data_IF_454441220588
#
_entry.id   IF_454441220588
#
_cell.length_a   1.000
_cell.length_b   1.000
_cell.length_c   1.000
_cell.angle_alpha   90.00
_cell.angle_beta   90.00
_cell.angle_gamma   90.00
#
_symmetry.space_group_name_H-M   'P 1'
#
loop_
_entity.id
_entity.type
_entity.pdbx_description
1 polymer ?
#
# COMPACT_ATOMS: atom_id res chain seq x y z
N UNK A 1 9.98 -38.61 -54.99
CA UNK A 1 11.81 -38.81 -54.19
C UNK A 1 11.74 -37.62 -53.71
N UNK A 2 11.77 -37.27 -52.66
CA UNK A 2 12.38 -36.08 -51.65
C UNK A 2 13.25 -36.76 -50.56
N UNK A 3 14.61 -36.13 -50.99
CA UNK A 3 15.87 -36.63 -50.14
C UNK A 3 15.55 -35.79 -48.58
N UNK A 4 15.61 -36.26 -47.58
CA UNK A 4 15.71 -36.10 -46.39
C UNK A 4 17.00 -35.83 -46.01
N UNK A 5 17.30 -34.64 -45.62
CA UNK A 5 18.28 -33.71 -45.39
C UNK A 5 18.78 -33.90 -43.86
N UNK A 6 19.63 -34.21 -42.95
CA UNK A 6 19.58 -34.72 -41.41
C UNK A 6 19.58 -33.13 -41.13
N UNK A 7 19.28 -32.45 -40.15
CA UNK A 7 19.39 -31.13 -39.87
C UNK A 7 19.83 -32.01 -38.32
N UNK A 8 20.67 -32.43 -38.30
CA UNK A 8 21.52 -32.50 -36.68
C UNK A 8 22.58 -32.77 -36.65
N UNK A 9 23.02 -31.82 -35.81
CA UNK A 9 24.77 -31.51 -35.49
C UNK A 9 25.26 -29.79 -35.48
N UNK A 10 24.37 -29.19 -34.51
CA UNK A 10 24.92 -27.97 -34.45
C UNK A 10 24.44 -26.91 -33.59
N UNK A 11 24.36 -27.52 -32.01
CA UNK A 11 24.00 -27.11 -30.94
C UNK A 11 24.83 -28.01 -30.16
N UNK A 12 25.94 -27.79 -29.84
CA UNK A 12 27.27 -28.82 -28.34
C UNK A 12 28.07 -27.49 -28.60
N UNK A 13 28.29 -26.70 -27.88
CA UNK A 13 29.32 -25.84 -27.78
C UNK A 13 28.63 -24.42 -27.22
N UNK A 14 28.10 -24.15 -26.11
CA UNK A 14 28.37 -22.80 -25.94
C UNK A 14 27.98 -22.55 -23.89
N UNK A 15 28.17 -23.93 -23.13
CA UNK A 15 28.24 -23.94 -21.81
C UNK A 15 29.91 -23.38 -21.34
N UNK A 16 30.31 -22.63 -21.42
CA UNK A 16 31.54 -22.69 -20.61
C UNK A 16 31.40 -21.02 -19.58
N UNK A 17 31.09 -21.26 -18.80
CA UNK A 17 30.46 -20.65 -17.99
C UNK A 17 31.25 -19.92 -16.99
N UNK A 18 31.02 -18.33 -16.51
CA UNK A 18 31.63 -17.64 -15.40
C UNK A 18 31.20 -17.82 -14.12
N UNK A 19 32.19 -19.07 -13.52
CA UNK A 19 32.07 -19.13 -12.09
C UNK A 19 32.85 -18.00 -11.55
N UNK A 20 32.91 -16.68 -11.58
CA UNK A 20 33.35 -15.93 -10.56
C UNK A 20 32.65 -15.49 -9.31
N UNK A 21 33.30 -16.66 -8.70
CA UNK A 21 33.00 -16.48 -7.06
C UNK A 21 33.45 -15.45 -6.35
N UNK A 22 32.41 -14.72 -6.37
CA UNK A 22 32.96 -13.57 -5.48
C UNK A 22 33.22 -13.79 -4.05
N UNK A 23 34.29 -13.81 -3.42
CA UNK A 23 34.96 -13.69 -2.60
C UNK A 23 34.02 -12.53 -1.40
N UNK A 24 32.83 -12.81 -0.43
CA UNK A 24 32.12 -12.24 0.28
C UNK A 24 32.91 -11.68 1.59
N UNK A 25 34.23 -12.27 1.70
CA UNK A 25 35.45 -11.86 2.94
C UNK A 25 35.94 -10.69 2.47
N UNK A 26 36.04 -10.35 1.61
CA UNK A 26 37.18 -8.93 1.01
C UNK A 26 36.36 -8.07 0.63
N UNK A 27 35.49 -8.08 0.83
CA UNK A 27 34.78 -6.19 0.72
C UNK A 27 35.18 -5.32 1.82
N UNK A 28 36.28 -4.54 1.55
CA UNK A 28 36.49 -3.72 2.97
C UNK A 28 35.06 -2.96 2.93
N UNK A 29 35.15 -2.10 3.96
CA UNK A 29 33.81 -1.39 4.45
C UNK A 29 34.62 -0.36 4.56
N UNK A 30 34.32 0.60 3.64
CA UNK A 30 34.94 1.95 3.82
C UNK A 30 33.71 2.84 4.51
N UNK A 31 33.76 2.90 5.30
CA UNK A 31 33.41 3.54 6.59
C UNK A 31 33.61 5.49 5.62
N UNK A 32 32.70 5.38 5.43
CA UNK A 32 32.61 7.13 4.71
C UNK A 32 32.62 8.27 6.18
N UNK A 33 32.91 7.88 6.82
CA UNK A 33 33.40 9.14 8.00
C UNK A 33 34.69 8.58 8.39
N UNK A 34 35.78 8.95 7.41
CA UNK A 34 37.38 9.21 7.82
C UNK A 34 37.14 10.05 8.77
N UNK A 35 37.09 10.01 10.00
CA UNK A 35 37.68 10.21 11.36
C UNK A 35 38.47 9.61 11.83
N UNK A 36 40.00 9.37 12.50
CA UNK A 36 40.75 8.62 13.22
C UNK A 36 40.46 8.77 14.84
N UNK A 37 39.63 8.24 15.87
CA UNK A 37 39.72 8.03 16.86
C UNK A 37 41.31 8.91 17.37
N UNK A 38 41.17 9.59 17.45
CA UNK A 38 42.23 10.47 18.52
C UNK A 38 41.78 10.57 20.04
N UNK A 39 42.34 9.47 21.03
CA UNK A 39 42.08 9.74 22.30
C UNK A 39 42.85 11.31 22.62
N UNK A 40 42.40 12.09 23.49
CA UNK A 40 42.57 13.12 24.50
C UNK A 40 42.46 14.60 23.93
N UNK A 41 42.07 15.02 24.67
CA UNK A 41 42.18 16.85 25.25
C UNK A 41 40.18 17.34 24.58
N UNK A 42 39.97 17.88 25.93
CA UNK A 42 39.00 19.07 25.95
C UNK A 42 39.22 20.26 25.24
N UNK A 43 38.41 20.44 24.16
CA UNK A 43 37.90 21.90 23.61
C UNK A 43 36.57 21.73 23.61
N UNK A 44 35.80 23.11 23.46
CA UNK A 44 34.67 23.17 23.22
C UNK A 44 34.80 24.39 22.46
N UNK A 45 33.95 23.19 20.94
CA UNK A 45 34.14 24.31 19.37
C UNK A 45 32.83 23.89 18.69
N UNK A 46 32.28 23.88 18.52
CA UNK A 46 30.64 24.29 17.71
C UNK A 46 30.68 23.32 16.88
N UNK A 47 30.10 21.62 17.41
CA UNK A 47 29.63 20.88 16.09
C UNK A 47 28.74 21.46 15.23
N UNK A 48 28.29 21.20 14.04
CA UNK A 48 27.44 21.99 12.92
C UNK A 48 26.67 20.70 13.58
N UNK A 49 25.04 21.57 14.14
CA UNK A 49 23.79 20.94 14.15
C UNK A 49 23.40 20.34 12.74
N UNK A 50 23.74 18.83 12.55
CA UNK A 50 23.08 18.15 11.39
C UNK A 50 21.56 18.20 12.17
N UNK A 51 20.75 18.74 12.15
CA UNK A 51 19.29 18.21 12.65
C UNK A 51 18.63 17.49 11.45
N UNK A 52 18.95 16.08 11.92
CA UNK A 52 17.84 15.22 12.14
C UNK A 52 17.19 15.41 12.79
N UNK A 53 15.55 16.36 11.79
CA UNK A 53 14.35 16.12 12.70
C UNK A 53 14.05 14.89 13.22
N UNK A 54 14.01 15.11 14.35
CA UNK A 54 12.97 13.93 15.15
C UNK A 54 12.36 13.50 14.20
N UNK A 55 11.55 12.14 13.80
CA UNK A 55 10.29 11.90 13.10
C UNK A 55 9.61 12.38 14.76
N UNK A 56 8.66 12.70 14.80
CA UNK A 56 7.46 12.46 15.69
C UNK A 56 7.04 11.35 15.58
N UNK A 57 7.03 10.36 16.23
CA UNK A 57 6.78 8.94 16.43
C UNK A 57 5.00 9.37 16.87
N UNK A 58 4.70 10.13 17.52
CA UNK A 58 3.49 10.24 18.25
C UNK A 58 2.44 10.41 17.22
N UNK A 59 2.87 12.05 16.74
CA UNK A 59 2.00 11.95 15.47
C UNK A 59 1.86 11.38 13.85
N UNK A 60 2.71 10.35 13.75
CA UNK A 60 3.13 9.12 12.75
C UNK A 60 2.06 8.33 13.20
N UNK A 61 1.82 7.44 14.52
CA UNK A 61 0.44 6.76 15.27
C UNK A 61 -0.28 7.34 15.14
N UNK A 62 -0.88 8.96 15.47
CA UNK A 62 -1.86 9.31 14.95
C UNK A 62 -2.67 9.87 13.65
N UNK A 63 -1.58 9.84 13.03
CA UNK A 63 -2.37 10.00 12.02
C UNK A 63 -2.73 8.24 10.77
N UNK A 64 -1.72 6.96 11.25
CA UNK A 64 -2.45 6.13 10.73
C UNK A 64 -3.43 5.47 12.09
N UNK A 65 -3.89 6.18 12.82
CA UNK A 65 -4.80 5.07 13.74
C UNK A 65 -5.98 6.18 12.56
N UNK A 66 -6.23 7.26 12.51
CA UNK A 66 -7.07 7.79 11.86
C UNK A 66 -8.21 8.80 12.84
N UNK A 67 -9.40 9.01 12.64
CA UNK A 67 -10.61 10.30 13.24
C UNK A 67 -10.85 8.85 14.35
N UNK A 68 -10.47 9.59 15.89
CA UNK A 68 -11.17 8.94 17.15
C UNK A 68 -12.49 9.28 17.03
N UNK A 69 -12.82 7.74 17.42
CA UNK A 69 -14.34 6.78 17.69
C UNK A 69 -14.90 6.57 16.28
N UNK A 70 -14.35 6.86 15.55
CA UNK A 70 -15.08 6.72 13.78
C UNK A 70 -14.93 5.77 13.31
N UNK A 71 -15.84 4.78 12.51
CA UNK A 71 -15.33 3.54 12.00
C UNK A 71 -14.79 4.11 11.09
N UNK A 72 -14.15 2.47 10.01
CA UNK A 72 -13.70 2.90 8.72
C UNK A 72 -13.93 2.23 7.61
N UNK A 73 -15.51 1.87 7.46
CA UNK A 73 -15.66 1.11 6.86
C UNK A 73 -17.38 1.39 6.15
N UNK A 74 -17.33 1.35 5.32
CA UNK A 74 -18.43 1.65 4.34
C UNK A 74 -19.34 0.52 3.87
N UNK A 75 -20.41 0.77 4.21
CA UNK A 75 -21.15 -1.45 3.74
C UNK A 75 -22.10 -0.93 2.34
N UNK A 76 -22.50 -1.82 1.30
CA UNK A 76 -22.64 -1.79 0.49
C UNK A 76 -24.18 -2.81 0.02
N UNK A 77 -25.01 -2.42 -0.74
CA UNK A 77 -25.52 -3.28 -1.08
C UNK A 77 -25.17 -4.49 -1.93
N UNK A 78 -26.23 -5.59 -2.19
CA UNK A 78 -25.93 -6.29 -3.18
C UNK A 78 -25.83 -5.44 -4.67
N UNK A 79 -24.47 -6.30 -5.42
CA UNK A 79 -24.36 -5.92 -6.53
C UNK A 79 -24.16 -4.11 -6.64
N UNK A 80 -24.14 -3.46 -5.70
CA UNK A 80 -24.33 -2.06 -5.72
C UNK A 80 -23.02 -1.09 -5.08
N UNK A 81 -22.19 0.02 -5.50
CA UNK A 81 -21.36 0.53 -5.82
C UNK A 81 -22.29 2.47 -4.82
N UNK A 82 -23.51 2.44 -4.42
CA UNK A 82 -24.06 3.42 -4.17
C UNK A 82 -23.97 3.79 -2.84
N UNK A 83 -23.13 4.85 -2.51
CA UNK A 83 -23.28 4.85 -0.77
C UNK A 83 -24.35 5.25 0.08
N UNK A 84 -24.52 4.79 0.28
CA UNK A 84 -26.12 5.11 2.04
C UNK A 84 -25.69 6.09 2.61
N UNK A 85 -26.74 6.28 2.66
CA UNK A 85 -26.90 7.59 3.60
C UNK A 85 -26.17 8.15 4.86
N UNK A 86 -26.33 6.67 5.67
CA UNK A 86 -25.62 6.62 6.74
C UNK A 86 -24.24 6.44 6.80
N UNK A 87 -23.77 6.36 5.85
CA UNK A 87 -21.89 6.39 5.52
C UNK A 87 -21.61 7.42 5.46
N UNK A 88 -22.36 8.90 5.16
CA UNK A 88 -21.82 10.04 5.22
C UNK A 88 -21.25 11.13 6.09
N UNK A 89 -21.67 10.25 6.92
CA UNK A 89 -21.19 11.37 8.67
C UNK A 89 -19.85 10.71 8.95
N UNK A 90 -19.87 9.15 8.46
CA UNK A 90 -18.38 8.62 8.61
C UNK A 90 -17.20 9.31 7.04
N UNK A 91 -17.70 9.53 5.96
CA UNK A 91 -17.19 9.88 4.92
C UNK A 91 -16.40 11.42 5.47
N UNK A 92 -17.83 12.65 6.18
CA UNK A 92 -17.21 13.94 6.53
C UNK A 92 -16.18 13.80 7.73
N UNK A 93 -16.36 12.68 8.48
CA UNK A 93 -15.42 12.42 9.85
C UNK A 93 -13.85 12.36 8.53
N UNK A 94 -13.88 11.59 8.21
CA UNK A 94 -12.05 10.64 7.95
C UNK A 94 -11.71 12.40 6.63
N UNK A 95 -13.02 12.80 5.64
CA UNK A 95 -12.56 14.16 5.40
C UNK A 95 -11.67 15.07 5.79
N UNK A 96 -12.34 15.69 6.90
CA UNK A 96 -12.13 16.77 8.02
C UNK A 96 -10.49 15.96 8.66
N UNK A 97 -10.28 14.73 8.94
CA UNK A 97 -9.24 14.07 9.18
C UNK A 97 -7.79 14.59 8.45
N UNK A 98 -8.24 13.66 7.15
CA UNK A 98 -7.20 13.93 6.34
C UNK A 98 -6.83 15.20 5.98
N UNK A 99 -7.55 16.14 5.68
CA UNK A 99 -7.44 17.51 5.14
C UNK A 99 -6.49 18.23 6.25
N UNK A 100 -6.65 17.80 7.78
CA UNK A 100 -5.71 18.69 8.50
C UNK A 100 -4.48 18.18 8.64
N UNK A 101 -4.19 17.67 7.80
CA UNK A 101 -2.52 17.07 7.48
C UNK A 101 -2.30 17.19 6.43
N UNK A 102 -1.43 17.76 5.49
CA UNK A 102 -0.91 17.83 4.27
C UNK A 102 0.22 16.16 4.10
N UNK A 103 0.35 15.51 4.76
CA UNK A 103 0.78 14.19 4.72
C UNK A 103 0.05 13.03 4.60
N UNK A 104 -0.93 13.51 5.46
CA UNK A 104 -2.17 12.11 5.55
C UNK A 104 -2.42 11.46 4.46
N UNK A 105 -1.91 10.68 4.28
CA UNK A 105 -2.71 9.21 3.10
C UNK A 105 -3.59 8.43 3.42
N UNK A 106 -4.34 8.18 3.16
CA UNK A 106 -5.36 7.11 2.71
C UNK A 106 -5.71 6.15 1.86
N UNK A 107 -5.69 5.10 1.93
CA UNK A 107 -5.95 4.25 0.77
C UNK A 107 -7.42 3.74 1.34
N UNK A 108 -8.36 3.55 0.14
CA UNK A 108 -9.63 2.90 -0.07
C UNK A 108 -9.64 1.73 -0.41
N UNK A 109 -9.83 0.84 0.08
CA UNK A 109 -9.96 -0.71 -0.34
C UNK A 109 -11.32 -1.20 -0.52
N UNK A 110 -11.08 -1.47 -1.46
CA UNK A 110 -13.25 -1.92 -2.00
C UNK A 110 -13.09 -3.56 -2.41
N UNK A 111 -14.17 -4.08 -1.76
CA UNK A 111 -14.17 -5.74 -1.78
C UNK A 111 -15.57 -6.26 -1.77
N UNK A 112 -15.85 -6.84 -2.17
CA UNK A 112 -17.21 -7.76 -2.66
C UNK A 112 -17.29 -9.26 -1.73
N UNK A 113 -18.66 -9.59 -1.81
CA UNK A 113 -18.94 -11.23 -1.44
C UNK A 113 -18.17 -11.72 -2.23
N UNK A 114 -18.63 -13.47 -2.31
CA UNK A 114 -17.94 -14.17 -3.01
C UNK A 114 -18.90 -14.33 -4.07
N UNK A 115 -19.48 -14.11 -4.55
CA UNK A 115 -20.82 -14.37 -5.66
C UNK A 115 -20.58 -13.53 -6.77
N UNK A 116 -20.78 -14.60 -7.58
CA UNK A 116 -20.20 -13.99 -9.24
C UNK A 116 -18.18 -14.76 -9.59
N UNK A 117 -17.81 -13.98 -10.81
CA UNK A 117 -16.35 -14.13 -11.44
C UNK A 117 -15.64 -13.04 -10.86
N UNK A 118 -14.31 -13.70 -10.65
CA UNK A 118 -13.06 -12.82 -9.93
C UNK A 118 -12.92 -11.58 -10.75
N UNK A 119 -13.06 -11.28 -11.99
CA UNK A 119 -12.84 -10.47 -12.95
C UNK A 119 -13.97 -8.79 -12.58
N UNK A 120 -15.53 -9.45 -12.24
CA UNK A 120 -16.68 -8.34 -11.90
C UNK A 120 -16.41 -8.21 -10.82
N UNK A 121 -15.83 -9.16 -9.85
CA UNK A 121 -15.67 -8.86 -8.32
C UNK A 121 -14.47 -7.57 -7.85
N UNK A 122 -13.77 -7.66 -8.81
CA UNK A 122 -12.62 -7.15 -8.79
C UNK A 122 -13.06 -5.37 -9.74
N UNK A 123 -13.68 -5.73 -10.51
CA UNK A 123 -14.21 -4.39 -10.99
C UNK A 123 -15.73 -3.34 -10.37
N UNK A 124 -15.72 -4.47 -9.75
CA UNK A 124 -17.24 -3.78 -8.21
C UNK A 124 -16.29 -3.23 -7.10
N UNK A 125 -15.00 -4.27 -6.57
CA UNK A 125 -14.49 -3.45 -5.55
C UNK A 125 -13.98 -1.93 -6.04
N UNK A 126 -13.06 -2.33 -7.45
CA UNK A 126 -12.56 -0.57 -8.00
C UNK A 126 -14.07 0.13 -7.71
N UNK A 127 -14.95 -0.21 -8.26
CA UNK A 127 -16.41 1.03 -8.50
C UNK A 127 -16.55 1.49 -7.27
N UNK A 128 -16.71 0.52 -5.32
CA UNK A 128 -17.08 0.97 -4.38
C UNK A 128 -15.75 1.42 -3.64
N UNK A 129 -14.39 1.26 -4.19
CA UNK A 129 -13.32 2.29 -3.98
C UNK A 129 -13.03 3.63 -3.88
N UNK A 130 -14.01 3.89 -5.46
CA UNK A 130 -13.61 4.79 -6.73
C UNK A 130 -15.20 6.17 -5.91
N UNK A 131 -16.31 5.60 -5.46
CA UNK A 131 -17.18 5.57 -5.08
C UNK A 131 -16.84 6.92 -3.81
N UNK A 132 -15.92 6.00 -2.81
CA UNK A 132 -15.91 6.77 -1.76
C UNK A 132 -14.42 7.78 -2.02
N UNK A 133 -14.01 7.45 -2.68
CA UNK A 133 -12.68 8.61 -3.00
C UNK A 133 -12.81 9.46 -3.60
N UNK A 134 -14.13 9.51 -4.88
CA UNK A 134 -15.19 10.68 -4.89
C UNK A 134 -16.02 11.82 -4.40
N UNK A 135 -16.57 10.71 -3.31
CA UNK A 135 -17.29 11.60 -2.01
C UNK A 135 -16.12 12.49 -1.02
N UNK A 136 -15.27 11.86 -0.84
CA UNK A 136 -13.58 12.60 -0.15
C UNK A 136 -13.40 13.68 -1.01
N UNK A 137 -13.02 13.74 -2.28
CA UNK A 137 -12.95 14.43 -2.98
C UNK A 137 -14.05 15.84 -2.99
N UNK A 138 -15.12 15.54 -3.51
CA UNK A 138 -15.91 16.33 -3.67
C UNK A 138 -16.24 17.37 -1.78
N UNK A 139 -15.65 16.72 -0.87
CA UNK A 139 -15.65 17.08 0.50
C UNK A 139 -14.14 18.08 0.73
N UNK A 140 -12.99 17.94 -0.60
CA UNK A 140 -12.06 18.79 -0.32
C UNK A 140 -10.78 17.78 0.13
N UNK A 141 -10.90 16.71 -0.44
CA UNK A 141 -9.42 15.87 0.09
C UNK A 141 -9.06 15.78 -1.14
N UNK A 142 -7.00 16.61 -1.03
CA UNK A 142 -6.97 16.31 -2.34
C UNK A 142 -6.13 14.66 -2.66
N UNK A 143 -6.61 14.97 -4.30
CA UNK A 143 -6.46 13.70 -5.19
C UNK A 143 -4.83 13.04 -4.36
N UNK A 144 -4.06 13.80 -4.13
CA UNK A 144 -2.69 13.02 -4.14
C UNK A 144 -2.35 12.54 -2.68
N UNK A 145 -3.26 12.89 -1.82
CA UNK A 145 -3.87 12.22 -0.41
C UNK A 145 -4.73 11.11 -0.37
N UNK A 146 -5.27 10.89 -1.34
CA UNK A 146 -6.51 9.28 -1.40
C UNK A 146 -5.90 8.13 -2.63
N UNK A 147 -6.13 6.83 -2.11
CA UNK A 147 -5.83 6.23 -3.19
C UNK A 147 -6.78 5.27 -3.32
N UNK A 148 -7.42 4.58 -4.66
CA UNK A 148 -8.38 3.49 -4.32
C UNK A 148 -8.09 2.42 -4.97
N UNK A 149 -8.07 1.14 -4.28
CA UNK A 149 -7.67 -0.20 -4.84
C UNK A 149 -8.90 -1.24 -4.68
N UNK A 150 -8.77 -2.24 -5.08
CA UNK A 150 -9.75 -3.71 -5.39
C UNK A 150 -8.68 -4.48 -5.05
N UNK A 151 -9.63 -5.52 -3.96
CA UNK A 151 -9.32 -6.47 -3.58
C UNK A 151 -10.66 -7.28 -4.13
N UNK A 152 -11.87 -7.14 -4.79
CA UNK A 152 -12.76 -7.90 -4.67
C UNK A 152 -12.68 -8.74 -3.96
N UNK A 153 -13.09 -10.01 -4.32
CA UNK A 153 -13.59 -11.11 -3.22
C UNK A 153 -11.94 -11.84 -2.20
N UNK A 154 -11.28 -11.29 -2.22
CA UNK A 154 -9.91 -11.81 -2.34
C UNK A 154 -9.63 -11.31 -0.45
N UNK A 155 -10.00 -10.88 -0.24
CA UNK A 155 -9.91 -10.12 1.66
C UNK A 155 -11.25 -10.18 1.82
N UNK A 156 -11.84 -10.78 2.14
CA UNK A 156 -13.09 -11.37 2.95
C UNK A 156 -12.93 -10.87 4.80
N UNK A 157 -13.83 -9.62 4.88
CA UNK A 157 -13.76 -9.60 6.24
C UNK A 157 -14.48 -10.27 7.10
N UNK A 158 -15.31 -11.47 6.27
CA UNK A 158 -15.76 -12.69 7.75
C UNK A 158 -16.07 -13.63 6.30
N UNK A 159 -15.35 -14.89 6.79
CA UNK A 159 -15.58 -16.46 6.02
C UNK A 159 -17.13 -17.03 6.35
N UNK A 160 -17.28 -17.51 5.64
CA UNK A 160 -18.78 -18.06 5.39
C UNK A 160 -19.58 -17.84 4.23
N UNK A 161 -20.45 -18.20 4.79
CA UNK A 161 -21.62 -18.66 3.42
C UNK A 161 -22.82 -17.58 3.48
N UNK A 162 -23.65 -17.19 3.17
CA UNK A 162 -25.20 -16.53 3.42
C UNK A 162 -24.74 -15.31 3.58
N UNK A 163 -26.02 -14.43 4.06
CA UNK A 163 -26.02 -13.09 3.77
C UNK A 163 -25.40 -12.24 5.75
N UNK A 164 -25.55 -12.85 6.35
CA UNK A 164 -24.67 -12.39 7.53
C UNK A 164 -23.13 -12.16 7.20
N UNK A 165 -22.25 -13.05 5.99
CA UNK A 165 -21.14 -12.87 5.97
C UNK A 165 -20.96 -11.55 4.76
N UNK A 166 -21.82 -12.19 3.61
CA UNK A 166 -22.13 -11.55 2.37
C UNK A 166 -22.09 -9.97 2.40
N UNK A 167 -22.76 -9.22 3.48
CA UNK A 167 -23.21 -8.05 3.73
C UNK A 167 -22.51 -7.57 4.56
N UNK A 168 -20.85 -8.05 4.93
CA UNK A 168 -20.22 -8.00 6.19
C UNK A 168 -19.19 -7.48 4.93
N UNK A 169 -18.71 -8.41 3.93
CA UNK A 169 -17.70 -8.42 3.11
C UNK A 169 -18.01 -7.39 1.76
N UNK A 170 -19.27 -7.00 1.40
CA UNK A 170 -20.16 -5.75 0.68
C UNK A 170 -19.49 -4.33 1.33
N UNK A 171 -18.14 -4.53 0.83
CA UNK A 171 -17.61 -2.62 1.72
C UNK A 171 -16.11 -2.03 0.93
N UNK A 172 -16.15 -1.32 1.58
CA UNK A 172 -15.05 -0.25 1.38
C UNK A 172 -14.09 0.43 2.24
N UNK A 173 -13.20 -0.39 2.67
CA UNK A 173 -12.01 0.38 4.28
C UNK A 173 -11.30 0.89 3.64
N UNK A 174 -11.47 2.16 5.00
CA UNK A 174 -10.34 3.38 4.38
C UNK A 174 -9.41 3.02 5.73
N UNK A 175 -8.07 2.45 5.14
CA UNK A 175 -6.70 2.96 5.62
C UNK A 175 -5.86 3.70 5.53
N UNK A 176 -4.86 4.47 6.66
CA UNK A 176 -4.43 4.92 6.58
C UNK A 176 -2.50 4.47 6.77
N UNK A 177 -1.63 5.16 6.18
CA UNK A 177 -0.22 5.07 5.81
C UNK A 177 0.43 5.77 6.37
#
# INVERSE_FOLDING_TARGET
MFKRIPFALAVLALVAGCSSGVDLDKVPVEDKNGAPLSTGGANAGNAGQSGVQGVDLSQSAIDKAGPQGVGRVVYFDYDSYVIKPEAQSLIEAHARFIKAGAARKAVIEGHTDERGGREYNLALGQRRAEAVRRALGLLGVSDNQIEAVSFGEKKPAVQGYGEDAYSKNRRAEISYR
#
